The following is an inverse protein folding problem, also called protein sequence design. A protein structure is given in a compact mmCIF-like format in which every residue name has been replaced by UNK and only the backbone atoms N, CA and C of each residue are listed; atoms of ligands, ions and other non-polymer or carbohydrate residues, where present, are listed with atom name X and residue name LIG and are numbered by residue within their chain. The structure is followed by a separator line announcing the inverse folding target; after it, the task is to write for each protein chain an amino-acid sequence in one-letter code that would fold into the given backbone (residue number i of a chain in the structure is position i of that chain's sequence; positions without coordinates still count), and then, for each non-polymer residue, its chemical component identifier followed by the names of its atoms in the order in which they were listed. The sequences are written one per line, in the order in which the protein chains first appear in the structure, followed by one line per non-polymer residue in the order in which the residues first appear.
data_IF_856915548996
#
_entry.id   IF_856915548996
#
_cell.length_a   1.000
_cell.length_b   1.000
_cell.length_c   1.000
_cell.angle_alpha   90.00
_cell.angle_beta   90.00
_cell.angle_gamma   90.00
#
_symmetry.space_group_name_H-M   'P 1'
#
loop_
_entity.id
_entity.type
_entity.pdbx_description
1 polymer ?
#
# COMPACT_ATOMS: atom_id res chain seq x y z
N UNK A 1 -22.30 3.04 -27.92
CA UNK A 1 -21.46 2.59 -26.83
C UNK A 1 -21.57 1.24 -26.91
N UNK A 2 -20.22 0.48 -27.20
CA UNK A 2 -19.98 -1.14 -27.69
C UNK A 2 -20.23 -1.86 -26.19
N UNK A 3 -21.73 -2.20 -25.58
CA UNK A 3 -21.62 -3.17 -24.48
C UNK A 3 -20.95 -4.06 -24.89
N UNK A 4 -19.32 -4.51 -24.55
CA UNK A 4 -18.50 -5.82 -24.91
C UNK A 4 -19.35 -6.70 -23.74
N UNK A 5 -19.35 -7.92 -24.04
CA UNK A 5 -19.55 -8.70 -23.19
C UNK A 5 -18.75 -9.14 -21.89
N UNK A 6 -19.50 -9.14 -20.74
CA UNK A 6 -18.29 -9.54 -19.70
C UNK A 6 -17.25 -10.34 -19.64
N UNK A 7 -16.50 -10.11 -19.67
CA UNK A 7 -15.25 -11.20 -19.80
C UNK A 7 -14.22 -11.38 -18.70
N UNK A 8 -14.21 -12.29 -17.61
CA UNK A 8 -13.43 -12.69 -16.63
C UNK A 8 -11.90 -12.52 -17.07
N UNK A 9 -11.53 -12.96 -18.34
CA UNK A 9 -10.50 -13.20 -18.77
C UNK A 9 -9.95 -11.54 -18.73
N UNK A 10 -10.43 -10.54 -19.67
CA UNK A 10 -10.16 -9.50 -19.51
C UNK A 10 -10.07 -8.76 -18.21
N UNK A 11 -11.05 -8.65 -17.23
CA UNK A 11 -10.53 -8.61 -16.59
C UNK A 11 -9.34 -9.14 -15.76
N UNK A 12 -9.18 -10.31 -15.10
CA UNK A 12 -8.00 -10.57 -14.93
C UNK A 12 -6.43 -9.92 -15.30
N UNK A 13 -6.32 -9.77 -16.97
CA UNK A 13 -5.14 -8.81 -17.59
C UNK A 13 -5.34 -7.63 -17.53
N UNK A 14 -6.40 -6.89 -17.21
CA UNK A 14 -6.13 -5.60 -16.98
C UNK A 14 -6.13 -5.56 -15.32
N UNK A 15 -6.77 -6.39 -14.23
CA UNK A 15 -6.77 -6.53 -12.91
C UNK A 15 -5.33 -6.90 -12.72
N UNK A 16 -3.93 -7.78 -13.19
CA UNK A 16 -3.06 -7.93 -12.75
C UNK A 16 -2.28 -6.50 -13.35
N UNK A 17 -2.10 -5.87 -14.91
CA UNK A 17 -1.70 -4.17 -15.08
C UNK A 17 -2.25 -3.82 -13.88
N UNK A 18 -3.19 -3.53 -14.17
CA UNK A 18 -3.86 -1.80 -12.94
C UNK A 18 -3.39 -2.04 -11.73
N UNK A 19 -3.04 -3.28 -10.81
CA UNK A 19 -2.88 -3.58 -9.62
C UNK A 19 -1.13 -3.58 -9.47
N UNK A 20 0.27 -3.70 -10.69
CA UNK A 20 0.60 -3.75 -10.28
C UNK A 20 1.63 -2.57 -10.36
N UNK A 21 0.69 -1.23 -11.57
CA UNK A 21 0.70 -0.22 -11.32
C UNK A 21 0.55 0.84 -10.59
N UNK A 22 -1.02 0.42 -10.30
CA UNK A 22 -1.23 0.91 -8.96
C UNK A 22 -0.19 1.09 -7.52
N UNK A 23 0.26 0.03 -7.22
CA UNK A 23 1.27 -0.42 -6.26
C UNK A 23 2.79 0.57 -6.47
N UNK A 24 2.85 0.19 -7.41
CA UNK A 24 4.21 1.21 -8.22
C UNK A 24 3.24 2.71 -7.54
N UNK A 25 2.51 3.39 -7.84
CA UNK A 25 2.05 4.84 -7.92
C UNK A 25 1.90 5.31 -6.19
N UNK A 26 1.28 4.25 -5.30
CA UNK A 26 1.37 4.31 -4.12
C UNK A 26 2.51 3.93 -3.14
N UNK A 27 3.41 3.56 -3.70
CA UNK A 27 4.78 3.71 -3.10
C UNK A 27 5.46 4.52 -3.70
N UNK A 28 5.40 5.28 -4.81
CA UNK A 28 6.11 6.97 -5.23
C UNK A 28 5.34 7.42 -4.39
N UNK A 29 3.96 8.08 -4.07
CA UNK A 29 2.88 8.80 -3.17
C UNK A 29 3.56 8.71 -1.78
N UNK A 30 3.93 7.15 -1.17
CA UNK A 30 4.48 7.48 -0.02
C UNK A 30 5.48 7.52 0.50
N UNK A 31 6.77 7.48 -0.72
CA UNK A 31 7.91 8.20 -0.12
C UNK A 31 7.86 9.44 -0.53
N UNK A 32 7.25 10.55 -1.27
CA UNK A 32 6.73 11.79 -1.51
C UNK A 32 6.27 12.57 -0.31
N UNK A 33 5.12 11.68 0.17
CA UNK A 33 4.73 11.90 1.45
C UNK A 33 5.76 12.21 2.80
N UNK A 34 6.14 11.02 2.80
CA UNK A 34 7.58 11.02 4.05
C UNK A 34 8.48 12.30 4.15
N UNK A 35 8.82 11.81 2.49
CA UNK A 35 9.73 12.94 2.18
C UNK A 35 9.60 14.58 2.50
N UNK A 36 8.15 14.73 2.20
CA UNK A 36 7.31 16.23 2.54
C UNK A 36 7.33 16.38 4.41
N UNK A 37 6.73 15.02 4.61
CA UNK A 37 6.45 15.16 6.40
C UNK A 37 8.09 15.52 6.93
N UNK A 38 9.16 15.07 6.58
CA UNK A 38 10.59 14.94 7.01
C UNK A 38 11.06 16.43 7.03
N UNK A 39 10.31 17.14 5.71
CA UNK A 39 11.03 18.25 4.95
C UNK A 39 10.73 19.25 6.82
N UNK A 40 8.98 19.15 6.63
CA UNK A 40 8.48 19.86 7.13
C UNK A 40 8.67 19.82 8.73
N UNK A 41 9.27 18.60 9.35
CA UNK A 41 9.08 18.50 10.77
C UNK A 41 10.45 18.87 11.29
N UNK A 42 11.59 18.77 10.33
CA UNK A 42 13.00 19.81 10.21
C UNK A 42 12.58 21.48 10.23
N UNK A 43 12.06 22.12 9.38
CA UNK A 43 11.62 23.24 9.50
C UNK A 43 11.36 23.66 10.88
N UNK A 44 9.98 23.12 11.30
CA UNK A 44 9.40 22.99 12.88
C UNK A 44 10.44 23.28 13.62
N UNK A 45 11.11 22.51 13.72
CA UNK A 45 11.90 22.10 14.88
C UNK A 45 13.13 23.04 14.95
N UNK A 46 13.66 23.62 13.54
CA UNK A 46 14.47 24.69 13.31
C UNK A 46 13.86 25.69 13.90
N UNK A 47 12.51 26.25 13.69
CA UNK A 47 12.01 27.19 13.92
C UNK A 47 12.12 27.62 15.65
N UNK A 48 11.49 26.46 16.15
CA UNK A 48 11.64 26.36 17.71
C UNK A 48 12.83 26.58 18.26
N UNK A 49 14.40 26.83 17.45
CA UNK A 49 15.37 26.74 18.35
C UNK A 49 16.07 25.44 18.64
N UNK A 50 15.64 24.51 18.09
CA UNK A 50 16.38 23.22 17.88
C UNK A 50 17.78 23.09 17.25
N UNK A 51 18.68 22.48 17.82
CA UNK A 51 20.21 22.41 17.10
C UNK A 51 19.93 21.50 16.13
N UNK A 52 20.90 22.10 15.01
CA UNK A 52 20.20 20.96 13.87
C UNK A 52 21.34 19.61 14.09
N UNK A 53 21.80 19.26 14.56
CA UNK A 53 22.67 18.03 15.42
C UNK A 53 21.75 17.12 16.21
N UNK A 54 21.17 17.83 16.85
CA UNK A 54 19.82 16.93 17.50
C UNK A 54 18.76 16.24 16.90
N UNK A 55 18.72 17.31 15.63
CA UNK A 55 17.53 16.95 14.68
C UNK A 55 18.14 16.11 14.29
N UNK A 56 19.23 15.51 13.48
CA UNK A 56 19.79 14.63 12.79
C UNK A 56 19.95 13.61 13.62
N UNK A 57 20.60 13.73 14.95
CA UNK A 57 20.20 12.68 15.65
C UNK A 57 19.45 12.01 15.74
N UNK A 58 17.91 12.24 16.36
CA UNK A 58 16.71 12.05 16.23
C UNK A 58 15.96 11.37 15.17
N UNK A 59 16.62 11.92 13.85
CA UNK A 59 15.56 11.31 12.43
C UNK A 59 16.29 9.88 12.76
N UNK A 60 18.06 10.25 12.64
CA UNK A 60 18.97 8.62 12.59
C UNK A 60 18.47 7.55 13.42
N UNK A 61 17.83 8.39 14.52
CA UNK A 61 17.62 7.44 15.53
C UNK A 61 16.02 6.75 14.74
N UNK A 62 15.12 7.23 14.99
CA UNK A 62 13.85 6.91 14.53
C UNK A 62 14.06 5.99 13.41
N UNK A 63 14.90 6.33 12.34
CA UNK A 63 14.85 5.58 11.30
C UNK A 63 16.00 3.99 11.48
N UNK A 64 16.41 4.19 12.04
CA UNK A 64 17.33 3.01 13.19
C UNK A 64 15.98 1.90 13.51
N UNK A 65 15.71 2.65 13.85
CA UNK A 65 14.25 2.04 15.09
C UNK A 65 13.56 1.37 14.20
N UNK A 66 12.79 2.17 12.97
CA UNK A 66 12.01 1.42 11.85
C UNK A 66 12.57 0.64 11.08
N UNK A 67 13.91 0.42 10.80
CA UNK A 67 15.09 -0.33 10.10
C UNK A 67 15.12 -1.70 10.61
N UNK A 68 14.87 -1.77 11.81
CA UNK A 68 15.13 -2.90 13.04
C UNK A 68 13.01 -3.68 13.09
N UNK A 69 12.33 -2.72 13.15
CA UNK A 69 10.76 -3.21 12.95
C UNK A 69 10.20 -3.78 11.78
N UNK A 70 10.24 -5.10 12.04
CA UNK A 70 9.97 -5.77 10.60
C UNK A 70 7.88 -5.58 10.34
N UNK A 71 7.68 -4.52 8.79
CA UNK A 71 6.55 -4.29 8.27
C UNK A 71 6.09 -5.84 8.49
N UNK A 72 4.78 -5.55 8.15
CA UNK A 72 3.40 -6.52 8.18
C UNK A 72 3.35 -7.44 7.18
N UNK A 73 4.01 -7.05 6.04
CA UNK A 73 4.35 -7.90 4.30
C UNK A 73 5.51 -8.63 4.34
N UNK A 74 6.33 -8.10 5.53
CA UNK A 74 7.76 -8.70 5.84
C UNK A 74 7.72 -10.27 6.79
N UNK A 75 6.28 -9.88 7.78
CA UNK A 75 6.07 -10.68 8.77
C UNK A 75 5.45 -11.59 8.02
N UNK A 76 4.54 -11.23 6.97
CA UNK A 76 4.04 -12.31 6.37
C UNK A 76 4.41 -13.31 5.44
N UNK A 77 5.61 -13.07 5.05
CA UNK A 77 7.47 -13.34 4.26
C UNK A 77 7.52 -14.70 5.32
N UNK A 78 7.76 -13.92 6.33
CA UNK A 78 8.72 -15.11 7.26
C UNK A 78 7.82 -16.16 7.22
N UNK A 79 6.57 -15.72 8.03
CA UNK A 79 5.57 -16.94 8.52
C UNK A 79 5.26 -17.89 7.48
N UNK A 80 5.35 -17.30 5.97
CA UNK A 80 5.12 -18.27 4.51
C UNK A 80 6.50 -19.22 4.80
N UNK A 81 7.70 -18.72 4.65
CA UNK A 81 9.15 -19.30 5.06
C UNK A 81 8.81 -20.44 5.87
N UNK A 82 8.94 -20.45 7.06
CA UNK A 82 8.63 -20.98 7.99
C UNK A 82 7.28 -22.00 7.80
N UNK A 83 6.25 -21.80 7.43
CA UNK A 83 5.19 -22.55 6.90
C UNK A 83 5.55 -23.74 5.89
N UNK A 84 6.66 -23.16 4.76
CA UNK A 84 7.17 -23.87 3.91
C UNK A 84 8.79 -24.99 4.28
N UNK A 85 9.33 -24.53 6.21
CA UNK A 85 10.17 -25.73 6.41
C UNK A 85 11.30 -24.85 5.87
N UNK A 86 11.44 -23.32 5.93
CA UNK A 86 12.73 -23.18 5.50
C UNK A 86 12.69 -21.40 6.55
N UNK A 87 13.94 -21.57 6.88
CA UNK A 87 14.25 -19.46 7.40
C UNK A 87 14.21 -18.46 6.18
N UNK A 88 14.03 -17.04 6.30
CA UNK A 88 14.00 -15.94 5.81
C UNK A 88 14.92 -15.41 6.63
N UNK A 89 15.93 -15.17 5.92
CA UNK A 89 17.23 -14.71 6.38
C UNK A 89 16.92 -12.81 6.38
N UNK A 90 18.19 -12.56 7.21
CA UNK A 90 17.68 -11.31 7.51
C UNK A 90 17.63 -10.24 6.28
N UNK A 91 18.86 -10.45 5.61
CA UNK A 91 19.14 -9.72 4.13
C UNK A 91 18.41 -9.85 3.30
N UNK A 92 17.31 -11.00 3.29
CA UNK A 92 16.09 -11.19 2.02
C UNK A 92 14.70 -10.70 3.00
N UNK A 93 14.39 -10.18 3.66
CA UNK A 93 13.21 -9.77 5.00
C UNK A 93 12.43 -8.75 3.65
N UNK A 94 13.58 -7.51 3.39
CA UNK A 94 12.97 -6.85 2.77
C UNK A 94 12.42 -6.75 1.26
N UNK A 95 13.62 -7.65 0.60
CA UNK A 95 13.39 -8.10 -0.78
C UNK A 95 11.43 -9.15 -0.45
N UNK A 96 11.76 -10.15 0.29
CA UNK A 96 10.52 -10.94 0.29
C UNK A 96 9.45 -10.17 0.67
N UNK A 97 9.36 -8.97 1.69
CA UNK A 97 8.07 -8.13 2.22
C UNK A 97 7.73 -7.46 1.11
N UNK A 98 8.42 -7.20 -0.01
CA UNK A 98 8.23 -6.09 -1.24
C UNK A 98 7.31 -7.02 -1.88
N UNK A 99 7.96 -8.14 -2.69
CA UNK A 99 7.06 -9.25 -2.97
C UNK A 99 5.88 -9.78 -2.76
N UNK A 100 5.26 -9.89 -1.40
CA UNK A 100 4.42 -10.22 -0.60
C UNK A 100 3.42 -8.52 -1.03
N UNK A 101 3.96 -7.59 -0.51
CA UNK A 101 3.58 -6.07 -0.84
C UNK A 101 2.40 -6.50 -1.87
N UNK A 102 3.83 -6.41 -3.30
CA UNK A 102 3.03 -6.71 -4.66
C UNK A 102 2.23 -7.49 -4.96
N UNK A 103 2.42 -8.37 -4.82
CA UNK A 103 1.41 -10.01 -4.71
C UNK A 103 0.19 -9.63 -4.43
N UNK A 104 -0.15 -8.96 -3.01
CA UNK A 104 -1.18 -8.82 -2.56
C UNK A 104 -1.85 -7.61 -3.71
N UNK A 105 -1.33 -6.24 -4.02
CA UNK A 105 -1.85 -5.33 -4.45
C UNK A 105 -2.43 -5.81 -5.89
N UNK A 106 -1.22 -7.13 -7.04
CA UNK A 106 -1.84 -6.92 -7.78
C UNK A 106 -3.19 -8.04 -7.60
N UNK A 107 -3.01 -9.06 -6.55
CA UNK A 107 -4.24 -9.86 -6.41
C UNK A 107 -5.61 -8.93 -6.25
N UNK A 108 -5.45 -7.97 -5.52
CA UNK A 108 -6.66 -7.24 -5.33
C UNK A 108 -6.93 -6.04 -6.33
N UNK A 109 -6.16 -6.10 -7.03
CA UNK A 109 -6.34 -5.38 -8.60
C UNK A 109 -7.15 -6.18 -9.52
N UNK A 110 -6.82 -7.72 -9.63
CA UNK A 110 -7.37 -8.80 -10.24
C UNK A 110 -8.79 -8.46 -9.39
N UNK A 111 -9.29 -8.29 -8.03
CA UNK A 111 -10.45 -8.41 -7.69
C UNK A 111 -11.59 -7.86 -7.83
N UNK A 112 -10.72 -6.13 -8.18
CA UNK A 112 -11.46 -5.28 -8.31
C UNK A 112 -11.71 -5.30 -9.98
N UNK A 113 -10.59 -5.49 -10.96
CA UNK A 113 -11.00 -5.32 -12.23
C UNK A 113 -12.08 -6.36 -12.69
N UNK A 114 -12.36 -7.90 -12.21
CA UNK A 114 -12.88 -8.89 -12.83
C UNK A 114 -14.54 -8.24 -11.95
N UNK A 115 -14.63 -7.72 -10.83
CA UNK A 115 -15.30 -7.61 -10.53
C UNK A 115 -16.09 -6.61 -11.01
N UNK A 116 -15.29 -5.55 -11.55
CA UNK A 116 -16.07 -4.39 -12.51
C UNK A 116 -16.52 -4.70 -13.98
N UNK A 117 -16.16 -5.78 -13.88
CA UNK A 117 -16.08 -6.62 -15.67
C UNK A 117 -18.11 -7.19 -15.33
N UNK A 118 -18.40 -7.90 -14.25
CA UNK A 118 -19.65 -7.90 -13.82
C UNK A 118 -20.35 -7.42 -12.98
N UNK A 119 -19.99 -6.00 -12.53
CA UNK A 119 -21.30 -5.03 -11.81
C UNK A 119 -20.64 -4.15 -12.16
N UNK A 120 -20.65 -2.83 -12.88
CA UNK A 120 -19.88 -1.53 -13.59
C UNK A 120 -20.13 -0.47 -11.91
N UNK A 121 -20.98 -0.80 -11.25
CA UNK A 121 -21.19 -0.06 -10.17
C UNK A 121 -20.23 0.16 -9.02
N UNK A 122 -19.61 -1.10 -9.13
CA UNK A 122 -18.05 -1.03 -8.63
C UNK A 122 -16.90 -0.12 -9.13
N UNK A 123 -17.24 0.58 -10.18
CA UNK A 123 -16.60 1.25 -10.55
C UNK A 123 -16.60 3.10 -9.62
N UNK A 124 -17.84 2.92 -9.08
CA UNK A 124 -18.26 4.43 -8.80
C UNK A 124 -17.54 4.96 -8.15
N UNK A 125 -17.25 5.90 -7.75
CA UNK A 125 -16.08 6.85 -6.88
C UNK A 125 -14.64 6.51 -7.51
N UNK A 126 -14.64 6.54 -8.87
CA UNK A 126 -13.36 6.26 -9.72
C UNK A 126 -12.17 5.43 -8.96
N UNK A 127 -12.58 3.96 -8.60
CA UNK A 127 -11.81 3.46 -7.72
C UNK A 127 -11.84 3.61 -6.07
N UNK A 128 -11.33 5.22 -5.86
CA UNK A 128 -11.42 5.61 -4.34
C UNK A 128 -12.06 4.85 -3.33
N UNK A 129 -13.39 4.73 -3.58
CA UNK A 129 -14.54 3.69 -2.63
C UNK A 129 -14.34 2.62 -2.32
N UNK A 130 -13.37 1.70 -2.83
CA UNK A 130 -12.45 0.31 -3.32
C UNK A 130 -11.65 0.45 -2.38
N UNK A 131 -10.61 1.81 -2.62
CA UNK A 131 -9.24 2.24 -1.67
C UNK A 131 -9.46 1.97 -0.61
N UNK A 132 -10.48 2.76 0.10
CA UNK A 132 -10.73 3.19 1.18
C UNK A 132 -11.18 1.60 1.79
N UNK A 133 -12.21 1.09 1.38
CA UNK A 133 -12.41 -0.04 1.81
C UNK A 133 -11.18 -1.46 2.13
N UNK A 134 -10.68 -1.29 0.66
CA UNK A 134 -9.14 -1.62 1.03
C UNK A 134 -8.63 -1.89 2.08
N UNK A 135 -8.20 -0.47 3.00
CA UNK A 135 -7.53 0.30 3.77
C UNK A 135 -8.35 -0.38 5.19
N UNK A 136 -9.94 0.00 5.33
CA UNK A 136 -10.65 -0.62 6.59
C UNK A 136 -10.18 -2.24 6.82
N UNK A 137 -10.63 -2.79 5.57
CA UNK A 137 -10.61 -4.06 5.74
C UNK A 137 -9.14 -4.83 5.75
N UNK A 138 -7.99 -4.47 5.16
CA UNK A 138 -6.85 -4.75 5.27
C UNK A 138 -6.30 -4.53 6.62
N UNK A 139 -5.47 -3.31 6.56
CA UNK A 139 -5.10 -1.77 7.63
C UNK A 139 -5.71 -1.93 9.09
N UNK A 140 -7.10 -2.27 9.36
CA UNK A 140 -8.17 -1.79 10.57
C UNK A 140 -8.57 -3.24 10.99
N UNK A 141 -8.64 -4.42 10.16
CA UNK A 141 -9.22 -5.48 10.84
C UNK A 141 -8.18 -6.85 10.23
N UNK A 142 -7.85 -7.07 9.17
CA UNK A 142 -6.82 -8.36 8.40
C UNK A 142 -5.27 -8.19 9.24
N UNK A 143 -4.56 -7.29 9.61
CA UNK A 143 -3.43 -7.23 9.68
C UNK A 143 -3.36 -7.28 10.94
N UNK A 144 -4.06 -6.60 11.88
CA UNK A 144 -4.02 -6.40 13.65
C UNK A 144 -4.83 -7.70 14.30
N UNK A 145 -5.68 -8.62 13.42
CA UNK A 145 -6.27 -9.48 13.73
C UNK A 145 -5.41 -11.06 13.36
N UNK A 146 -4.49 -10.99 12.64
CA UNK A 146 -3.59 -11.67 12.68
C UNK A 146 -2.00 -11.50 13.04
N UNK A 147 -1.58 -10.65 13.76
CA UNK A 147 -1.11 -9.58 14.96
C UNK A 147 0.78 -9.15 13.84
N UNK A 148 0.03 -8.84 12.54
CA UNK A 148 0.90 -8.42 11.67
C UNK A 148 1.56 -7.28 11.65
N UNK A 149 1.10 -5.88 12.50
CA UNK A 149 1.35 -4.89 13.16
C UNK A 149 0.98 -4.48 14.66
N UNK A 150 1.46 -3.88 15.74
CA UNK A 150 0.80 -3.01 16.46
C UNK A 150 -0.61 -2.61 16.03
N UNK A 151 -1.60 -2.21 17.11
CA UNK A 151 -3.01 -2.54 17.04
C UNK A 151 -3.04 -0.25 16.37
N UNK A 152 -4.14 -0.37 15.71
CA UNK A 152 -4.49 0.92 15.37
C UNK A 152 -4.37 2.24 15.81
N UNK A 153 -4.83 1.73 17.41
CA UNK A 153 -4.82 2.74 18.76
C UNK A 153 -3.69 3.45 18.57
N UNK A 154 -2.23 2.69 19.02
CA UNK A 154 -1.05 2.77 19.27
C UNK A 154 -0.62 3.73 17.59
N UNK A 155 -0.97 4.16 16.64
CA UNK A 155 -0.73 4.82 15.61
C UNK A 155 -0.79 5.99 15.42
N UNK A 156 -0.24 7.29 15.09
CA UNK A 156 -0.34 8.67 15.23
C UNK A 156 -1.71 8.95 14.12
N UNK A 157 -2.47 9.47 14.57
CA UNK A 157 -3.53 10.03 13.46
C UNK A 157 -2.84 10.64 12.51
N UNK A 158 -1.99 11.23 12.23
CA UNK A 158 -1.58 11.34 11.01
C UNK A 158 -1.24 10.54 10.17
N UNK A 159 -0.36 9.53 10.51
CA UNK A 159 0.06 8.03 9.82
C UNK A 159 -0.99 7.45 9.20
N UNK A 160 -1.86 7.26 9.88
CA UNK A 160 -3.26 6.56 9.87
C UNK A 160 -3.86 7.56 8.56
N UNK A 161 -4.13 8.63 8.79
CA UNK A 161 -4.42 9.35 7.40
C UNK A 161 -3.34 9.21 5.99
N UNK A 162 -2.31 9.30 6.74
CA UNK A 162 -1.47 8.91 5.21
C UNK A 162 -1.23 7.55 4.47
N UNK A 163 -1.62 6.68 5.43
CA UNK A 163 -2.30 5.56 4.78
C UNK A 163 -3.12 5.02 4.27
N UNK A 164 -4.63 5.74 4.89
CA UNK A 164 -5.58 5.75 4.14
C UNK A 164 -5.79 6.59 2.47
N UNK A 165 -4.67 7.92 2.87
CA UNK A 165 -4.72 8.44 1.66
C UNK A 165 -3.79 7.54 0.64
N UNK A 166 -3.02 6.96 0.57
CA UNK A 166 -2.22 5.78 -0.13
C UNK A 166 -2.72 4.83 -0.60
N UNK A 167 -3.67 4.21 0.00
CA UNK A 167 -4.91 3.31 -0.49
C UNK A 167 -6.11 4.05 -1.44
N UNK A 168 -6.14 5.21 -0.96
CA UNK A 168 -7.35 6.43 -2.01
C UNK A 168 -6.73 6.19 -3.37
N UNK A 169 -4.88 7.11 -3.22
CA UNK A 169 -4.12 6.98 -4.36
C UNK A 169 -4.20 5.19 -4.98
N UNK A 170 -4.06 4.04 -4.94
CA UNK A 170 -4.02 3.20 -5.42
C UNK A 170 -5.60 2.87 -5.88
N UNK A 171 -6.67 3.30 -4.84
CA UNK A 171 -8.12 2.71 -5.43
C UNK A 171 -7.93 3.52 -7.05
N UNK A 172 -7.77 4.90 -7.07
CA UNK A 172 -7.85 5.41 -8.07
C UNK A 172 -7.13 5.28 -9.15
N UNK A 173 -5.62 4.70 -8.97
CA UNK A 173 -4.57 4.73 -10.47
C UNK A 173 -5.55 2.88 -10.90
N UNK A 174 -5.78 2.96 -10.02
CA UNK A 174 -6.18 0.70 -10.49
C UNK A 174 -7.68 1.37 -11.41
N UNK A 175 -8.75 2.39 -11.23
CA UNK A 175 -9.67 2.37 -11.79
C UNK A 175 -9.00 3.56 -13.07
N UNK A 176 -8.16 4.15 -12.93
CA UNK A 176 -7.37 5.00 -14.28
C UNK A 176 -6.94 4.11 -15.00
N UNK A 177 -6.54 3.02 -14.91
CA UNK A 177 -5.42 1.87 -15.51
C UNK A 177 -6.57 1.11 -16.56
N UNK A 178 -7.82 0.85 -15.37
CA UNK A 178 -8.36 -0.51 -15.48
C UNK A 178 -9.20 0.58 -17.05
N UNK A 179 -9.72 1.39 -16.95
CA UNK A 179 -10.22 2.28 -18.29
C UNK A 179 -9.98 2.43 -18.94
N UNK A 180 -8.29 2.93 -18.92
CA UNK A 180 -7.62 3.11 -20.33
C UNK A 180 -7.39 1.83 -20.95
N UNK A 181 -7.12 0.51 -19.86
CA UNK A 181 -6.83 -0.56 -21.07
C UNK A 181 -8.03 -0.83 -21.54
N UNK A 182 -9.54 -1.31 -20.86
CA UNK A 182 -10.54 -0.86 -21.34
C UNK A 182 -11.10 -0.25 -22.72
N UNK A 183 -10.52 0.53 -22.74
CA UNK A 183 -10.69 1.82 -24.04
C UNK A 183 -10.11 1.36 -24.97
N UNK A 184 -8.92 0.62 -24.77
CA UNK A 184 -7.43 -0.09 -25.78
C UNK A 184 -8.28 -1.29 -26.42
N UNK A 185 -9.25 -2.13 -25.75
CA UNK A 185 -10.01 -3.22 -26.17
C UNK A 185 -11.24 -3.45 -26.32
#
# INVERSE_FOLDING_TARGET
MRKNKPSIFRGVVTGITAGIVATLVMDQFQKLSTAGQRAIERQQKLAVHESPWQIAHEQAQKEQAEAEQEDSTEIVARRIAEAAGTHLPREDKKMAGRAVHYAFGTLMGVVYAVSAEVVPEITTGAGTAFGTLLFLSADEVAVPAFELSPTPADTHPFDHLQHWASHVVYGGSLEMVRNLITRLM
#
